data_IF_804074095157
#
_entry.id   IF_804074095157
#
_cell.length_a   1.000
_cell.length_b   1.000
_cell.length_c   1.000
_cell.angle_alpha   90.00
_cell.angle_beta   90.00
_cell.angle_gamma   90.00
#
_symmetry.space_group_name_H-M   'P 1'
#
loop_
_entity.id
_entity.type
_entity.pdbx_description
1 polymer ?
#
# COMPACT_ATOMS: atom_id res chain seq x y z
N UNK A 1 -17.85 3.37 -12.04
CA UNK A 1 -17.10 2.59 -11.11
C UNK A 1 -18.37 1.46 -10.98
N UNK A 2 -18.54 0.30 -11.16
CA UNK A 2 -19.26 -0.72 -10.32
C UNK A 2 -19.07 -1.09 -9.01
N UNK A 3 -19.38 -1.01 -8.32
CA UNK A 3 -18.50 -1.01 -6.26
C UNK A 3 -19.39 -2.80 -6.46
N UNK A 4 -18.33 -3.21 -6.03
CA UNK A 4 -19.07 -4.81 -5.42
C UNK A 4 -19.61 -4.55 -4.10
N UNK A 5 -20.99 -5.15 -4.51
CA UNK A 5 -22.03 -4.82 -3.16
C UNK A 5 -21.41 -5.72 -2.23
N UNK A 6 -20.80 -5.25 -1.36
CA UNK A 6 -20.35 -6.57 0.12
C UNK A 6 -22.26 -6.84 0.61
N UNK A 7 -22.58 -7.91 -0.08
CA UNK A 7 -23.79 -8.66 0.76
C UNK A 7 -22.97 -8.66 2.22
N UNK A 8 -24.52 -8.46 2.83
CA UNK A 8 -24.69 -8.76 4.32
C UNK A 8 -24.47 -10.26 4.73
N UNK A 9 -23.35 -10.97 5.26
CA UNK A 9 -23.25 -12.20 5.83
C UNK A 9 -24.55 -12.80 6.16
N UNK A 10 -25.17 -13.33 5.65
CA UNK A 10 -26.21 -14.52 5.90
C UNK A 10 -25.71 -15.36 6.71
N UNK A 11 -26.56 -15.47 7.59
CA UNK A 11 -26.26 -16.75 8.42
C UNK A 11 -26.54 -17.94 8.11
N UNK A 12 -25.86 -19.20 8.17
CA UNK A 12 -26.11 -20.74 7.74
C UNK A 12 -27.50 -20.77 8.33
N UNK A 13 -28.54 -21.43 6.79
CA UNK A 13 -29.40 -22.30 7.61
C UNK A 13 -29.15 -23.56 8.50
N UNK A 14 -29.53 -24.13 9.17
CA UNK A 14 -29.51 -25.52 9.91
C UNK A 14 -29.32 -26.48 8.78
N UNK A 15 -29.01 -26.89 8.52
CA UNK A 15 -28.78 -28.33 7.86
C UNK A 15 -27.52 -28.58 6.91
N UNK A 16 -26.56 -29.28 6.60
CA UNK A 16 -25.42 -29.48 6.57
C UNK A 16 -24.80 -29.09 5.57
N UNK A 17 -23.99 -27.73 6.40
CA UNK A 17 -23.46 -26.03 5.71
C UNK A 17 -22.32 -27.13 5.42
N UNK A 18 -21.63 -26.36 4.29
CA UNK A 18 -20.07 -26.78 3.88
C UNK A 18 -19.19 -25.92 5.35
N UNK A 19 -18.12 -26.57 5.59
CA UNK A 19 -17.26 -25.95 6.41
C UNK A 19 -16.33 -25.15 5.88
N UNK A 20 -16.40 -24.06 5.99
CA UNK A 20 -15.30 -22.92 5.93
C UNK A 20 -14.10 -23.17 6.77
N UNK A 21 -12.56 -22.92 6.03
CA UNK A 21 -11.10 -22.73 6.64
C UNK A 21 -11.30 -21.93 7.91
N UNK A 22 -10.92 -22.11 8.80
CA UNK A 22 -10.35 -20.93 10.02
C UNK A 22 -9.95 -20.35 9.39
N UNK A 23 -8.81 -20.30 8.38
CA UNK A 23 -7.72 -19.20 7.74
C UNK A 23 -8.90 -17.95 7.14
N UNK A 24 -9.82 -18.59 5.67
CA UNK A 24 -10.66 -17.61 5.42
C UNK A 24 -11.69 -17.67 6.58
N UNK A 25 -12.36 -17.98 7.77
CA UNK A 25 -12.98 -16.98 8.30
C UNK A 25 -12.02 -15.58 9.35
N UNK A 26 -11.07 -16.35 9.75
CA UNK A 26 -9.97 -14.94 10.39
C UNK A 26 -9.75 -13.67 9.19
N UNK A 27 -9.98 -13.96 8.03
CA UNK A 27 -9.65 -12.51 7.34
C UNK A 27 -10.75 -11.74 7.33
N UNK A 28 -10.24 -10.48 7.71
CA UNK A 28 -10.98 -9.00 8.15
C UNK A 28 -11.19 -8.70 6.53
N UNK A 29 -12.59 -8.08 6.72
CA UNK A 29 -13.18 -6.80 5.69
C UNK A 29 -11.99 -5.54 5.77
N UNK A 30 -12.01 -4.87 4.39
CA UNK A 30 -10.51 -4.46 4.13
C UNK A 30 -11.65 -2.94 4.89
N UNK A 31 -10.77 -2.29 5.87
CA UNK A 31 -11.21 -1.03 6.87
C UNK A 31 -11.04 -0.08 5.74
N UNK A 32 -10.32 -0.12 4.39
CA UNK A 32 -10.83 1.06 3.67
C UNK A 32 -12.02 0.93 2.66
N UNK A 33 -12.45 0.01 2.49
CA UNK A 33 -13.91 -0.36 2.28
C UNK A 33 -15.18 -0.72 2.07
N UNK A 34 -14.44 -1.00 3.71
CA UNK A 34 -16.34 -0.97 4.68
C UNK A 34 -17.44 0.11 5.18
N UNK A 35 -16.96 1.45 4.43
CA UNK A 35 -17.49 2.43 4.87
C UNK A 35 -18.19 2.73 3.43
N UNK A 36 -17.81 1.98 2.25
CA UNK A 36 -18.31 2.11 1.18
C UNK A 36 -19.93 2.36 0.38
N UNK A 37 -20.42 1.75 1.58
CA UNK A 37 -22.02 0.89 1.55
C UNK A 37 -23.10 2.67 1.88
N UNK A 38 -22.13 3.03 3.00
CA UNK A 38 -22.35 4.38 3.59
C UNK A 38 -22.22 5.75 2.82
N UNK A 39 -21.01 5.53 1.75
CA UNK A 39 -21.09 6.50 0.76
C UNK A 39 -22.06 6.42 -0.30
N UNK A 40 -22.33 5.17 -0.79
CA UNK A 40 -23.36 5.06 -1.71
C UNK A 40 -24.54 5.85 -1.15
N UNK A 41 -24.75 5.54 -0.23
CA UNK A 41 -26.80 5.89 0.35
C UNK A 41 -25.97 7.56 0.22
N UNK A 42 -25.11 8.30 0.75
CA UNK A 42 -24.64 9.94 0.77
C UNK A 42 -25.40 10.34 -0.74
N UNK A 43 -24.36 9.24 -1.68
CA UNK A 43 -24.47 10.20 -3.68
C UNK A 43 -25.86 10.00 -3.83
N UNK A 44 -26.37 8.79 -2.90
CA UNK A 44 -27.96 8.18 -3.76
C UNK A 44 -29.03 9.53 -2.70
N UNK A 45 -28.60 10.07 -1.87
CA UNK A 45 -29.20 10.85 -1.04
C UNK A 45 -29.04 12.19 -1.81
N UNK A 46 -27.92 12.89 -2.70
CA UNK A 46 -27.63 13.55 -3.73
C UNK A 46 -26.51 14.19 -2.78
N UNK A 47 -25.70 13.78 -1.72
CA UNK A 47 -24.58 14.51 -1.58
C UNK A 47 -23.00 14.41 -2.35
N UNK A 48 -22.50 14.98 -2.52
CA UNK A 48 -20.86 15.01 -2.91
C UNK A 48 -20.60 14.75 -2.08
N UNK A 49 -19.57 13.20 -2.64
CA UNK A 49 -19.19 12.55 -1.20
C UNK A 49 -17.26 12.98 -1.98
N UNK A 50 -16.57 13.75 -1.13
CA UNK A 50 -14.88 13.80 -1.27
C UNK A 50 -14.09 12.39 -0.76
N UNK A 51 -13.89 11.40 -1.48
CA UNK A 51 -13.16 10.43 -1.45
C UNK A 51 -11.62 10.48 -0.91
N UNK A 52 -11.54 10.55 0.03
CA UNK A 52 -9.52 10.68 0.37
C UNK A 52 -9.48 9.18 1.38
N UNK A 53 -10.40 7.84 1.25
CA UNK A 53 -9.96 6.89 1.90
C UNK A 53 -9.40 5.92 0.85
N UNK A 54 -9.55 6.12 -0.35
CA UNK A 54 -8.63 5.26 -1.56
C UNK A 54 -7.51 6.07 -1.87
N UNK A 55 -6.05 5.40 -1.99
CA UNK A 55 -4.90 5.80 -2.63
C UNK A 55 -5.37 5.19 -4.10
N UNK A 56 -6.03 5.50 -4.69
CA UNK A 56 -5.68 5.56 -6.44
C UNK A 56 -5.32 6.32 -7.13
N UNK A 57 -4.10 6.98 -7.73
CA UNK A 57 -3.85 7.81 -8.67
C UNK A 57 -4.65 8.61 -9.71
N UNK A 58 -4.89 9.79 -9.57
CA UNK A 58 -5.99 10.23 -10.78
C UNK A 58 -5.47 10.90 -11.61
N UNK A 59 -4.47 11.18 -12.27
CA UNK A 59 -3.22 11.72 -13.12
C UNK A 59 -3.29 10.51 -14.00
N UNK A 60 -3.70 10.88 -15.67
CA UNK A 60 -3.36 10.07 -16.61
C UNK A 60 -2.93 9.24 -16.86
N UNK A 61 -2.81 7.86 -16.75
CA UNK A 61 -1.98 6.68 -17.53
C UNK A 61 -1.55 7.12 -19.30
N UNK A 62 0.05 7.21 -19.06
CA UNK A 62 0.53 7.03 -20.18
C UNK A 62 0.46 6.42 -21.24
N UNK A 63 0.07 7.38 -22.56
CA UNK A 63 -1.00 7.30 -24.01
C UNK A 63 -0.46 5.25 -24.14
N UNK A 64 1.39 5.51 -24.02
CA UNK A 64 1.96 4.43 -24.56
C UNK A 64 1.11 3.09 -24.09
N UNK A 65 0.59 3.02 -22.96
CA UNK A 65 -0.08 1.86 -22.43
C UNK A 65 -0.97 0.99 -23.03
N UNK A 66 -2.08 2.02 -23.69
CA UNK A 66 -3.18 1.91 -24.35
C UNK A 66 -2.26 1.52 -25.75
N UNK A 67 -1.49 1.94 -26.26
CA UNK A 67 -1.16 1.94 -27.72
C UNK A 67 -0.80 0.68 -27.47
N UNK A 68 -0.06 0.46 -26.67
CA UNK A 68 0.96 -0.94 -26.98
C UNK A 68 0.07 -1.80 -27.07
N UNK A 69 -1.23 -2.18 -26.18
CA UNK A 69 -1.98 -2.97 -26.19
C UNK A 69 -2.87 -2.77 -27.43
N UNK A 70 -3.32 -2.23 -28.09
CA UNK A 70 -4.06 -1.41 -29.60
C UNK A 70 -3.74 -2.18 -30.64
N UNK A 71 -1.71 -2.17 -30.39
CA UNK A 71 -1.11 -3.07 -31.12
C UNK A 71 -1.05 -4.31 -31.30
N UNK A 72 -1.55 -4.96 -30.48
CA UNK A 72 -1.53 -6.73 -30.42
C UNK A 72 -2.22 -7.37 -31.10
N UNK A 73 -1.40 -7.84 -32.52
CA UNK A 73 -2.24 -8.65 -33.69
C UNK A 73 -2.21 -10.02 -33.50
N UNK A 74 -1.61 -10.91 -32.51
CA UNK A 74 -1.45 -11.72 -32.31
C UNK A 74 -3.13 -12.69 -32.08
N UNK A 75 -3.56 -13.65 -33.01
CA UNK A 75 -4.51 -14.49 -33.67
C UNK A 75 -5.33 -15.47 -32.46
N UNK A 76 -4.02 -15.30 -31.57
CA UNK A 76 -4.53 -16.33 -30.22
C UNK A 76 -3.16 -15.81 -28.88
N UNK A 77 -4.13 -15.49 -27.64
CA UNK A 77 -3.93 -14.64 -26.77
C UNK A 77 -3.11 -16.22 -25.74
N UNK A 78 -2.08 -16.87 -26.54
CA UNK A 78 -1.49 -17.98 -25.58
C UNK A 78 -0.77 -17.41 -24.48
N UNK A 79 -0.50 -18.55 -23.58
CA UNK A 79 0.74 -18.59 -22.06
C UNK A 79 2.00 -18.27 -22.63
N UNK A 80 1.41 -17.16 -21.54
CA UNK A 80 3.27 -16.91 -21.73
C UNK A 80 4.17 -17.29 -20.82
N UNK A 81 5.27 -17.26 -20.61
CA UNK A 81 6.40 -18.12 -19.51
C UNK A 81 5.92 -17.08 -17.96
N UNK A 82 5.86 -18.25 -16.88
CA UNK A 82 5.63 -18.34 -16.04
C UNK A 82 6.24 -16.96 -14.82
N UNK A 83 7.40 -16.83 -15.17
CA UNK A 83 8.29 -15.93 -14.52
C UNK A 83 8.00 -14.40 -15.03
N UNK A 84 7.14 -14.08 -16.27
CA UNK A 84 6.66 -12.92 -16.82
C UNK A 84 7.57 -13.06 -18.41
N UNK A 85 6.75 -12.34 -19.13
CA UNK A 85 7.13 -11.65 -20.55
C UNK A 85 8.46 -10.90 -20.59
N UNK A 86 9.69 -11.67 -21.45
CA UNK A 86 11.09 -11.19 -21.24
C UNK A 86 11.50 -9.70 -21.41
N UNK A 87 10.23 -9.21 -22.26
CA UNK A 87 10.55 -7.68 -23.10
C UNK A 87 10.27 -6.82 -21.24
N UNK A 88 9.34 -6.98 -20.46
CA UNK A 88 9.43 -6.90 -19.83
C UNK A 88 9.97 -6.70 -18.86
N UNK A 89 10.28 -7.81 -18.40
CA UNK A 89 11.54 -8.30 -17.23
C UNK A 89 13.03 -7.45 -18.07
N UNK A 90 13.64 -7.02 -19.07
CA UNK A 90 14.49 -6.05 -19.44
C UNK A 90 14.27 -4.95 -19.39
N UNK A 91 12.48 -4.44 -19.58
CA UNK A 91 12.16 -2.88 -19.18
C UNK A 91 12.71 -2.60 -17.66
N UNK A 92 12.09 -3.38 -16.76
CA UNK A 92 12.28 -3.67 -15.10
C UNK A 92 13.86 -3.64 -14.74
N UNK A 93 14.86 -4.73 -15.39
CA UNK A 93 16.22 -4.54 -15.15
C UNK A 93 16.64 -2.68 -15.84
N UNK A 94 16.54 -2.37 -16.66
CA UNK A 94 16.92 -1.30 -17.29
C UNK A 94 16.00 -0.02 -16.53
N UNK A 95 15.18 -0.25 -15.43
CA UNK A 95 14.92 0.93 -15.20
C UNK A 95 15.72 0.45 -13.37
N UNK A 96 15.81 -0.76 -13.07
CA UNK A 96 17.02 -0.68 -11.87
C UNK A 96 18.20 -0.20 -11.76
N UNK A 97 18.65 -0.46 -12.94
CA UNK A 97 20.09 -0.21 -13.83
C UNK A 97 20.41 1.43 -13.63
N UNK A 98 19.06 2.15 -14.08
CA UNK A 98 18.97 4.08 -13.74
C UNK A 98 18.86 4.12 -12.40
N UNK A 99 18.68 3.40 -11.61
CA UNK A 99 18.82 3.39 -10.12
C UNK A 99 20.20 3.22 -9.16
N UNK A 100 20.93 2.25 -9.78
CA UNK A 100 22.72 1.46 -9.27
C UNK A 100 22.02 0.21 -9.06
N UNK A 101 21.13 0.12 -9.65
CA UNK A 101 20.84 -1.29 -8.58
C UNK A 101 20.79 -2.48 -10.37
N UNK A 102 21.51 -3.53 -10.21
CA UNK A 102 21.94 -4.41 -10.85
C UNK A 102 21.02 -5.92 -10.56
N UNK A 103 20.17 -6.17 -12.00
CA UNK A 103 19.63 -7.37 -11.25
C UNK A 103 19.68 -8.32 -12.72
N UNK A 104 20.10 -9.74 -12.76
CA UNK A 104 19.82 -10.38 -13.84
C UNK A 104 18.52 -10.83 -13.91
N UNK A 105 17.65 -10.93 -15.14
CA UNK A 105 16.55 -11.56 -15.85
C UNK A 105 15.81 -12.62 -14.15
N UNK A 106 16.48 -13.86 -14.14
CA UNK A 106 16.51 -14.80 -13.45
C UNK A 106 15.55 -13.97 -11.98
N UNK A 107 16.43 -12.91 -11.43
CA UNK A 107 15.68 -12.12 -9.86
C UNK A 107 15.06 -11.76 -10.08
N UNK A 108 14.04 -11.45 -11.33
CA UNK A 108 12.79 -11.09 -11.55
C UNK A 108 12.04 -11.71 -11.82
N UNK A 109 10.56 -11.62 -11.04
CA UNK A 109 9.04 -12.35 -11.10
C UNK A 109 8.00 -11.32 -11.57
N UNK A 110 7.17 -11.12 -12.55
CA UNK A 110 6.13 -10.48 -12.75
C UNK A 110 5.06 -11.23 -12.35
N UNK A 111 4.40 -10.42 -11.87
CA UNK A 111 3.02 -10.83 -10.31
C UNK A 111 1.91 -9.75 -10.75
N UNK A 112 0.77 -10.58 -10.43
CA UNK A 112 -0.35 -9.08 -10.98
C UNK A 112 -0.52 -8.38 -9.83
N UNK A 113 0.14 -7.53 -9.70
CA UNK A 113 0.42 -6.46 -8.55
C UNK A 113 1.55 -6.68 -7.31
N UNK A 114 1.86 -5.73 -7.35
CA UNK A 114 2.56 -5.93 -5.89
C UNK A 114 1.86 -7.00 -4.55
N UNK A 115 0.33 -7.15 -5.02
CA UNK A 115 0.01 -7.76 -4.14
C UNK A 115 -0.18 -9.02 -4.23
N UNK A 116 0.41 -9.94 -5.19
CA UNK A 116 0.32 -10.88 -5.46
C UNK A 116 2.00 -11.16 -5.06
N UNK A 117 3.03 -9.86 -5.60
CA UNK A 117 4.00 -10.47 -5.29
C UNK A 117 4.90 -10.63 -3.82
N UNK A 118 4.11 -9.84 -2.16
CA UNK A 118 3.50 -9.62 -1.66
C UNK A 118 3.18 -11.08 -0.76
N UNK A 119 2.01 -11.53 -1.10
CA UNK A 119 1.69 -12.80 -0.71
C UNK A 119 2.62 -14.39 -0.74
N UNK A 120 3.05 -14.27 -2.49
CA UNK A 120 3.98 -15.13 -2.78
C UNK A 120 5.37 -14.86 -1.76
N UNK A 121 5.81 -13.58 -1.19
CA UNK A 121 6.83 -13.23 -0.84
C UNK A 121 6.82 -14.21 0.60
N UNK A 122 5.76 -14.14 1.21
CA UNK A 122 4.91 -14.43 2.22
C UNK A 122 4.64 -16.01 2.52
N UNK A 123 4.54 -16.85 1.33
CA UNK A 123 4.07 -17.81 1.72
C UNK A 123 5.55 -18.68 1.40
N UNK A 124 6.43 -18.15 0.62
CA UNK A 124 8.16 -18.79 0.20
C UNK A 124 8.63 -18.70 2.08
N UNK A 125 8.53 -17.32 2.48
CA UNK A 125 9.14 -17.31 4.08
C UNK A 125 8.60 -18.01 4.87
N UNK A 126 7.30 -18.45 5.32
CA UNK A 126 6.71 -18.65 6.28
C UNK A 126 6.45 -19.79 6.24
N UNK A 127 6.27 -20.58 7.38
CA UNK A 127 5.39 -22.06 7.30
C UNK A 127 3.75 -21.35 8.60
N UNK A 128 3.29 -22.22 8.80
CA UNK A 128 2.28 -21.86 9.94
C UNK A 128 2.72 -21.47 11.36
N UNK A 129 2.67 -20.33 11.86
CA UNK A 129 2.95 -20.02 13.57
C UNK A 129 4.02 -18.96 13.43
N UNK A 130 4.74 -18.97 12.14
CA UNK A 130 6.03 -18.00 11.65
C UNK A 130 5.52 -16.50 12.14
N UNK A 131 6.61 -15.92 12.17
CA UNK A 131 5.82 -14.34 12.58
C UNK A 131 6.26 -13.55 11.07
N UNK A 132 5.97 -12.51 10.55
CA UNK A 132 6.39 -11.01 9.84
C UNK A 132 6.45 -9.76 10.81
N UNK A 133 7.51 -9.68 11.14
CA UNK A 133 7.54 -8.34 11.70
C UNK A 133 7.55 -7.24 10.94
N UNK A 134 6.52 -6.02 11.51
CA UNK A 134 6.15 -4.29 10.66
C UNK A 134 6.14 -3.71 11.58
N UNK A 135 6.25 -2.45 11.29
CA UNK A 135 5.97 -0.89 11.64
C UNK A 135 4.30 -0.68 11.43
N UNK A 136 3.67 -0.53 13.02
CA UNK A 136 2.70 0.21 12.97
C UNK A 136 2.44 1.80 13.30
N UNK A 137 1.78 2.24 12.36
CA UNK A 137 1.14 1.77 11.58
C UNK A 137 1.13 1.35 10.08
N UNK A 138 0.73 0.30 9.12
CA UNK A 138 1.44 -0.31 8.17
C UNK A 138 -0.09 -0.57 6.87
N UNK A 139 0.33 -0.70 5.98
CA UNK A 139 -0.95 -1.09 4.97
C UNK A 139 -1.70 -2.10 5.26
N UNK A 140 -2.76 -2.57 5.76
CA UNK A 140 -3.67 -3.06 6.24
C UNK A 140 -3.68 -4.20 5.55
N UNK A 141 -3.25 -4.88 4.24
CA UNK A 141 -3.24 -6.05 3.49
C UNK A 141 -2.46 -6.81 3.88
N UNK A 142 -1.38 -5.96 5.20
CA UNK A 142 -0.35 -7.05 5.67
C UNK A 142 -0.63 -8.09 6.08
N UNK A 143 -1.55 -7.98 7.93
CA UNK A 143 -2.37 -8.66 7.93
C UNK A 143 -3.21 -9.67 7.03
N UNK A 144 -3.69 -9.49 5.89
CA UNK A 144 -4.18 -10.64 5.09
C UNK A 144 -3.00 -10.98 4.51
N UNK A 145 -2.19 -10.78 3.99
CA UNK A 145 -1.18 -12.00 3.13
C UNK A 145 -0.79 -12.78 4.33
N UNK A 146 -0.10 -12.16 5.79
CA UNK A 146 0.40 -13.16 6.85
C UNK A 146 -0.57 -14.23 7.12
N UNK A 147 -1.91 -13.79 7.22
CA UNK A 147 -2.76 -15.11 7.53
C UNK A 147 -3.07 -15.58 6.06
N UNK A 148 -3.21 -15.64 5.27
CA UNK A 148 -3.10 -16.33 3.86
C UNK A 148 -1.80 -17.53 4.27
N UNK A 149 -0.78 -16.94 4.03
CA UNK A 149 0.15 -17.78 4.49
C UNK A 149 0.33 -18.58 5.50
N UNK A 150 -0.09 -18.11 6.16
CA UNK A 150 -0.73 -19.17 8.29
C UNK A 150 0.83 -18.36 8.86
N UNK A 151 1.42 -17.11 8.49
CA UNK A 151 1.82 -16.38 9.44
C UNK A 151 1.45 -15.69 10.00
N UNK A 152 1.83 -14.82 11.28
CA UNK A 152 1.21 -13.26 12.01
C UNK A 152 1.88 -12.35 12.09
N UNK A 153 1.30 -11.44 11.40
CA UNK A 153 2.15 -9.90 11.86
C UNK A 153 2.60 -9.94 13.39
N UNK A 154 3.96 -9.97 13.59
CA UNK A 154 4.26 -9.06 14.47
C UNK A 154 4.50 -7.28 14.84
N UNK A 155 4.09 -6.42 15.12
CA UNK A 155 4.03 -5.16 15.37
C UNK A 155 4.94 -4.35 16.08
N UNK A 156 5.33 -3.76 15.81
CA UNK A 156 6.60 -2.67 16.11
C UNK A 156 5.53 -1.12 16.37
N UNK A 157 5.50 -0.67 17.50
CA UNK A 157 4.61 0.52 17.15
C UNK A 157 5.61 2.25 17.01
N UNK A 158 5.20 2.27 16.18
CA UNK A 158 5.42 3.87 16.10
C UNK A 158 4.32 4.73 16.10
N UNK A 159 4.52 5.70 16.60
CA UNK A 159 3.81 7.20 17.35
C UNK A 159 3.85 8.33 16.39
N UNK A 160 2.07 8.96 16.34
CA UNK A 160 1.90 10.12 15.52
C UNK A 160 2.80 11.82 16.46
N UNK A 161 2.95 11.70 17.91
CA UNK A 161 3.76 12.36 17.96
C UNK A 161 5.27 12.40 17.48
N UNK A 162 5.69 11.39 17.46
CA UNK A 162 7.36 11.67 16.72
C UNK A 162 6.96 11.39 15.07
N UNK A 163 5.70 11.41 14.74
CA UNK A 163 5.91 11.93 12.96
C UNK A 163 5.91 10.35 12.66
N UNK A 164 5.81 9.17 13.48
CA UNK A 164 5.72 7.46 12.61
C UNK A 164 7.05 7.70 12.66
N UNK A 165 8.48 7.64 13.14
CA UNK A 165 9.62 7.73 13.17
C UNK A 165 9.97 6.25 13.45
N UNK A 166 10.76 4.86 13.16
CA UNK A 166 11.04 3.98 13.63
C UNK A 166 11.75 4.49 14.93
N UNK A 167 11.51 3.22 16.30
CA UNK A 167 12.02 3.08 17.17
C UNK A 167 13.56 3.00 16.97
N UNK A 168 14.70 3.15 18.15
CA UNK A 168 15.78 2.32 18.14
C UNK A 168 16.25 0.83 17.91
N UNK A 169 17.37 0.21 17.45
CA UNK A 169 17.89 -0.93 17.31
C UNK A 169 17.14 -2.06 18.68
N UNK A 170 17.47 -1.40 19.74
CA UNK A 170 17.17 -2.40 21.33
C UNK A 170 15.74 -2.58 21.08
N UNK A 171 15.10 -1.59 20.75
CA UNK A 171 12.91 -1.56 20.76
C UNK A 171 13.16 -2.47 19.60
N UNK A 172 13.56 -2.45 18.86
CA UNK A 172 12.86 -3.37 17.28
C UNK A 172 13.43 -4.88 17.93
N UNK A 173 14.60 -5.21 18.58
CA UNK A 173 15.02 -6.41 18.69
C UNK A 173 14.31 -6.55 19.67
N UNK A 174 13.49 -6.57 20.74
CA UNK A 174 12.27 -6.88 21.69
C UNK A 174 11.42 -7.64 20.77
N UNK A 175 11.23 -7.13 19.53
CA UNK A 175 9.77 -7.70 18.89
C UNK A 175 10.46 -8.95 17.93
N UNK A 176 11.52 -9.47 17.30
CA UNK A 176 12.49 -10.46 16.96
C UNK A 176 12.03 -11.94 17.92
N UNK A 177 11.60 -12.84 17.31
CA UNK A 177 11.70 -14.23 18.03
C UNK A 177 12.54 -14.79 16.84
N UNK A 178 12.41 -16.43 17.42
CA UNK A 178 12.72 -17.23 17.10
C UNK A 178 11.52 -18.06 15.36
N UNK A 179 10.73 -17.24 16.04
CA UNK A 179 9.98 -17.20 14.70
C UNK A 179 9.64 -16.30 13.85
N UNK A 180 10.49 -15.12 13.68
CA UNK A 180 10.60 -14.30 13.48
C UNK A 180 11.11 -14.59 12.10
N UNK A 181 10.75 -14.47 10.34
CA UNK A 181 11.18 -14.58 9.14
C UNK A 181 11.71 -13.66 8.03
N UNK A 182 10.92 -12.70 8.35
CA UNK A 182 10.77 -11.53 7.89
C UNK A 182 10.91 -10.25 8.40
N UNK A 183 11.53 -8.82 8.04
CA UNK A 183 11.08 -7.79 8.69
C UNK A 183 10.55 -7.66 6.73
N UNK A 184 8.74 -6.84 6.98
CA UNK A 184 8.56 -5.72 5.70
C UNK A 184 8.34 -4.48 6.22
N UNK A 185 8.61 -3.58 5.26
CA UNK A 185 9.04 -2.00 5.35
C UNK A 185 8.63 -1.39 4.00
N UNK A 186 7.33 -0.78 4.01
CA UNK A 186 7.01 0.39 2.89
C UNK A 186 7.74 1.15 3.19
N UNK A 187 8.64 1.76 1.94
CA UNK A 187 8.71 3.19 1.93
C UNK A 187 8.86 3.43 0.56
N UNK A 188 8.52 4.89 0.39
CA UNK A 188 7.91 6.03 1.02
C UNK A 188 6.43 5.49 1.54
N UNK A 189 6.10 5.52 3.04
CA UNK A 189 5.25 4.59 4.03
C UNK A 189 3.70 4.81 3.49
N UNK A 190 3.12 3.43 3.60
CA UNK A 190 1.78 3.79 3.42
C UNK A 190 0.81 3.22 4.92
N UNK A 191 0.69 3.99 5.53
CA UNK A 191 -0.41 5.20 5.41
C UNK A 191 0.29 6.60 6.10
N UNK A 192 1.90 6.48 6.44
CA UNK A 192 1.97 7.41 7.24
C UNK A 192 2.93 8.33 6.09
N UNK A 193 3.21 8.20 4.89
CA UNK A 193 3.63 9.03 4.19
C UNK A 193 5.76 9.19 4.55
N UNK A 194 5.70 9.07 5.19
CA UNK A 194 7.04 9.01 6.26
C UNK A 194 8.11 8.28 4.83
N UNK A 195 9.36 9.15 4.77
CA UNK A 195 10.22 8.51 3.99
C UNK A 195 11.04 8.09 5.04
N UNK A 196 11.74 6.97 5.22
CA UNK A 196 12.73 6.72 6.08
C UNK A 196 14.62 7.25 6.01
N UNK A 197 15.31 7.46 7.05
CA UNK A 197 16.23 8.28 6.96
C UNK A 197 17.43 7.18 6.06
N UNK A 198 18.55 7.27 6.30
CA UNK A 198 19.67 6.33 5.78
C UNK A 198 19.53 5.63 7.04
N UNK A 199 19.77 6.30 8.14
CA UNK A 199 20.06 5.60 9.55
C UNK A 199 19.03 4.94 9.96
N UNK A 200 17.66 4.98 9.78
CA UNK A 200 17.13 3.64 10.10
C UNK A 200 16.77 3.20 9.40
N UNK A 201 17.17 2.93 7.86
CA UNK A 201 17.54 1.84 6.88
C UNK A 201 18.46 1.06 7.17
N UNK A 202 20.00 1.67 7.76
CA UNK A 202 20.86 1.10 8.43
C UNK A 202 20.56 0.51 8.99
N UNK A 203 19.91 0.70 10.32
CA UNK A 203 19.39 0.10 11.86
C UNK A 203 18.61 -0.80 11.29
N UNK A 204 17.62 -0.98 10.18
CA UNK A 204 16.65 -2.25 10.25
C UNK A 204 17.66 -2.96 9.15
N UNK A 205 18.81 -2.73 8.21
CA UNK A 205 19.51 -3.74 7.85
C UNK A 205 20.36 -4.46 8.52
N UNK A 206 20.90 -3.36 10.10
CA UNK A 206 21.79 -4.17 10.57
C UNK A 206 21.25 -5.01 11.81
N UNK A 207 19.44 -5.13 12.11
CA UNK A 207 18.92 -6.49 12.70
C UNK A 207 18.88 -7.30 11.40
N UNK A 208 17.98 -7.19 10.55
CA UNK A 208 18.42 -8.09 9.63
C UNK A 208 19.38 -9.43 9.23
N UNK A 209 20.93 -8.73 9.18
CA UNK A 209 21.98 -8.92 8.99
C UNK A 209 22.01 -9.72 10.19
N UNK A 210 22.21 -8.97 11.52
CA UNK A 210 22.27 -9.75 12.79
C UNK A 210 21.65 -11.02 12.98
N UNK A 211 19.86 -10.93 12.36
CA UNK A 211 19.33 -11.95 12.72
C UNK A 211 18.85 -13.13 11.88
N UNK A 212 19.82 -12.81 10.28
CA UNK A 212 19.34 -13.47 9.23
C UNK A 212 17.80 -13.66 8.67
N UNK A 213 17.21 -12.49 8.77
CA UNK A 213 16.01 -12.59 8.29
C UNK A 213 15.60 -12.18 7.17
N UNK A 214 14.97 -12.37 6.11
CA UNK A 214 14.26 -11.55 4.94
C UNK A 214 14.09 -10.75 5.08
N UNK A 215 14.21 -9.44 4.20
CA UNK A 215 13.58 -8.03 3.85
C UNK A 215 13.06 -7.99 2.72
N UNK A 216 11.46 -7.79 3.22
CA UNK A 216 10.77 -7.70 2.30
C UNK A 216 10.29 -6.53 2.12
N UNK A 217 10.68 -5.42 1.03
CA UNK A 217 11.10 -3.92 0.73
C UNK A 217 10.42 -3.82 -0.49
N UNK A 218 8.82 -3.18 0.41
CA UNK A 218 7.67 -2.56 -0.53
C UNK A 218 7.83 -1.43 -0.84
N UNK A 219 8.47 -1.02 -2.37
CA UNK A 219 9.09 0.19 -2.38
C UNK A 219 7.83 0.84 -4.10
N UNK A 220 6.82 0.42 -4.04
CA UNK A 220 5.78 0.72 -4.78
C UNK A 220 5.42 2.43 -5.13
N UNK A 221 6.43 2.94 -4.00
CA UNK A 221 5.74 4.65 -3.62
C UNK A 221 7.02 5.05 -4.11
N UNK A 222 8.49 4.45 -4.10
CA UNK A 222 9.84 4.80 -4.62
C UNK A 222 9.72 6.42 -5.32
N UNK A 223 9.02 6.37 -6.44
CA UNK A 223 9.26 7.92 -7.35
C UNK A 223 8.62 8.93 -6.13
N UNK A 224 7.73 8.90 -5.66
CA UNK A 224 6.70 9.76 -4.90
C UNK A 224 7.98 10.25 -3.33
N UNK A 225 9.05 11.04 -3.85
CA UNK A 225 9.58 11.22 -2.85
C UNK A 225 9.66 13.17 -3.08
N UNK A 226 9.45 14.00 -1.89
CA UNK A 226 9.00 15.24 -2.29
C UNK A 226 10.13 16.23 -1.60
N UNK A 227 10.36 15.53 -0.50
CA UNK A 227 11.95 16.32 -0.15
C UNK A 227 12.42 15.49 0.54
N UNK A 228 13.94 15.68 0.67
CA UNK A 228 15.06 14.87 0.98
C UNK A 228 15.38 13.69 0.05
N UNK A 229 16.47 12.51 0.03
CA UNK A 229 16.58 11.55 -0.54
C UNK A 229 16.27 10.27 -0.22
N UNK A 230 15.66 9.21 -1.61
CA UNK A 230 15.18 8.37 -1.43
C UNK A 230 16.26 7.13 -1.02
N UNK A 231 16.42 5.91 -0.29
CA UNK A 231 17.00 4.77 -0.57
C UNK A 231 16.63 3.61 -0.91
N UNK A 232 16.98 3.22 -1.51
CA UNK A 232 16.55 1.68 -1.82
C UNK A 232 17.28 0.13 -0.72
N UNK A 233 16.21 -0.44 -0.53
CA UNK A 233 17.22 -1.95 0.29
C UNK A 233 17.88 -2.43 -0.96
N UNK A 234 17.53 -2.17 -1.87
CA UNK A 234 18.36 -2.99 -3.48
C UNK A 234 19.58 -2.83 -3.37
N UNK A 235 20.48 -1.19 -2.66
CA UNK A 235 21.73 -1.05 -2.62
C UNK A 235 22.43 -1.59 -1.89
N UNK A 236 21.69 -2.18 -0.82
CA UNK A 236 22.67 -2.97 0.12
C UNK A 236 23.07 -3.86 -0.16
N UNK A 237 24.22 -4.11 -0.78
CA UNK A 237 25.16 -5.59 -1.63
C UNK A 237 25.26 -6.33 -0.67
N UNK A 238 25.82 -5.78 1.09
CA UNK A 238 25.85 -7.22 1.83
C UNK A 238 24.55 -7.48 2.12
N UNK A 239 23.46 -7.21 2.18
CA UNK A 239 22.30 -8.28 2.03
C UNK A 239 21.40 -8.42 0.88
N UNK A 240 22.57 -8.76 -0.13
CA UNK A 240 21.56 -9.14 -1.28
C UNK A 240 21.05 -10.39 -1.22
N UNK A 241 21.47 -10.90 -0.65
CA UNK A 241 20.66 -12.78 -0.70
C UNK A 241 19.40 -12.40 0.52
N UNK A 242 19.40 -10.96 1.31
CA UNK A 242 17.97 -11.20 2.14
C UNK A 242 16.82 -10.05 2.04
N UNK A 243 17.62 -9.17 1.02
CA UNK A 243 16.38 -8.33 0.23
C UNK A 243 15.49 -9.23 -0.89
N UNK A 244 14.36 -8.69 -0.67
CA UNK A 244 13.41 -9.03 -1.56
C UNK A 244 12.27 -7.08 -1.76
N UNK A 245 12.55 -7.34 -2.78
CA UNK A 245 12.10 -6.06 -3.44
C UNK A 245 10.36 -6.33 -3.77
N UNK A 246 9.76 -5.64 -3.83
CA UNK A 246 8.18 -5.49 -4.40
C UNK A 246 7.95 -4.54 -4.69
N UNK A 247 7.33 -4.00 -5.71
CA UNK A 247 7.71 -3.04 -6.84
C UNK A 247 6.29 -3.43 -7.95
N UNK A 248 5.73 -2.37 -8.40
CA UNK A 248 4.28 -2.06 -9.35
C UNK A 248 4.20 -1.11 -10.35
N UNK A 249 3.90 -0.74 -11.17
CA UNK A 249 3.32 -0.08 -12.16
C UNK A 249 2.13 1.02 -11.72
N UNK A 250 1.22 -0.09 -10.49
CA UNK A 250 -0.35 0.92 -10.33
C UNK A 250 0.53 2.42 -9.99
N UNK A 251 1.73 2.67 -9.00
CA UNK A 251 1.38 3.83 -8.35
C UNK A 251 2.14 4.53 -9.57
N UNK A 252 2.98 4.52 -10.14
CA UNK A 252 4.30 5.35 -10.55
C UNK A 252 3.53 5.66 -12.16
N UNK A 253 2.65 5.21 -12.63
CA UNK A 253 2.32 5.45 -13.96
C UNK A 253 0.60 5.18 -13.95
N UNK A 254 -0.08 5.93 -12.83
CA UNK A 254 -1.52 5.31 -12.33
C UNK A 254 -1.84 4.49 -13.21
N UNK A 255 -1.40 3.15 -13.33
CA UNK A 255 -2.25 2.15 -13.75
C UNK A 255 -2.47 0.95 -12.77
N UNK A 256 -3.02 1.31 -12.03
CA UNK A 256 -3.40 0.34 -11.00
C UNK A 256 -4.49 -1.24 -11.21
N UNK A 257 -5.48 -0.61 -12.37
CA UNK A 257 -6.38 -1.47 -13.11
C UNK A 257 -5.58 -2.44 -14.26
N UNK A 258 -3.78 -2.29 -13.84
CA UNK A 258 -3.61 -3.19 -15.18
C UNK A 258 -2.77 -4.27 -14.42
N UNK A 259 -3.00 -4.78 -13.17
CA UNK A 259 -2.31 -5.18 -12.51
C UNK A 259 -0.87 -6.08 -12.31
N UNK A 260 -0.28 -5.61 -12.95
CA UNK A 260 1.14 -6.01 -12.85
C UNK A 260 2.28 -5.44 -11.77
N UNK A 261 2.73 -6.16 -11.62
CA UNK A 261 3.78 -6.04 -10.35
C UNK A 261 4.96 -6.53 -10.42
N UNK A 262 5.98 -6.78 -9.54
CA UNK A 262 7.33 -7.51 -9.67
C UNK A 262 7.81 -7.97 -8.34
N UNK A 263 8.31 -9.18 -8.11
CA UNK A 263 9.10 -9.52 -7.24
C UNK A 263 10.60 -9.55 -7.54
N UNK A 264 11.36 -9.60 -7.04
CA UNK A 264 12.77 -9.03 -7.09
C UNK A 264 13.57 -9.58 -5.74
N UNK A 265 14.41 -10.41 -6.22
CA UNK A 265 15.26 -10.87 -5.15
C UNK A 265 16.98 -11.67 -5.85
N UNK A 266 18.06 -11.05 -5.33
CA UNK A 266 19.22 -12.02 -5.85
C UNK A 266 19.42 -13.20 -5.56
N UNK A 267 18.77 -13.80 -4.27
CA UNK A 267 18.49 -15.14 -3.75
C UNK A 267 18.22 -16.69 -4.94
N UNK A 268 19.28 -16.96 -5.06
CA UNK A 268 19.23 -18.04 -5.78
C UNK A 268 18.08 -19.06 -5.39
N UNK A 269 18.29 -19.48 -3.93
CA UNK A 269 16.97 -20.70 -3.53
C UNK A 269 15.89 -20.30 -3.60
N UNK A 270 15.69 -18.45 -2.74
CA UNK A 270 14.20 -18.24 -2.86
C UNK A 270 13.91 -18.25 -4.32
N UNK A 271 14.08 -17.44 -5.48
CA UNK A 271 13.51 -17.40 -6.34
C UNK A 271 13.62 -18.62 -7.12
N UNK A 272 14.51 -19.87 -7.00
CA UNK A 272 13.88 -20.79 -7.03
C UNK A 272 12.46 -21.36 -6.63
N UNK A 273 12.12 -21.27 -5.57
CA UNK A 273 10.85 -21.20 -5.40
C UNK A 273 9.28 -20.44 -5.34
N UNK A 274 10.10 -19.45 -5.67
CA UNK A 274 8.99 -18.40 -6.26
C UNK A 274 8.74 -18.73 -7.75
N UNK A 275 9.64 -19.48 -8.33
CA UNK A 275 9.33 -20.00 -9.69
C UNK A 275 8.14 -21.01 -9.79
N UNK A 276 8.27 -22.22 -8.73
CA UNK A 276 7.24 -23.10 -8.30
C UNK A 276 6.24 -22.41 -8.32
N UNK A 277 5.70 -21.11 -7.60
CA UNK A 277 4.37 -20.49 -7.46
C UNK A 277 4.35 -20.12 -8.47
N UNK A 278 5.12 -19.22 -9.37
CA UNK A 278 4.55 -18.75 -10.48
C UNK A 278 4.23 -19.89 -11.56
N UNK A 279 4.59 -21.07 -11.33
CA UNK A 279 4.50 -22.43 -12.69
C UNK A 279 3.22 -22.57 -12.24
N UNK A 280 2.44 -23.03 -10.98
CA UNK A 280 1.33 -23.28 -10.40
C UNK A 280 0.47 -22.16 -10.72
N UNK A 281 0.33 -21.06 -10.84
CA UNK A 281 -0.41 -19.83 -11.03
C UNK A 281 -0.66 -19.79 -12.88
N UNK A 282 0.77 -20.50 -13.38
CA UNK A 282 0.82 -20.26 -15.09
C UNK A 282 1.11 -18.70 -15.17
N UNK A 283 0.51 -18.00 -16.21
CA UNK A 283 1.59 -16.70 -16.63
C UNK A 283 0.35 -15.82 -15.77
N UNK A 284 1.21 -14.39 -15.68
CA UNK A 284 0.26 -13.09 -15.38
C UNK A 284 0.04 -12.67 -16.94
N UNK A 285 -1.30 -11.80 -16.94
CA UNK A 285 -2.12 -11.53 -18.18
C UNK A 285 -1.10 -11.21 -19.60
N UNK A 286 -1.32 -11.61 -20.43
CA UNK A 286 -0.40 -11.14 -21.71
C UNK A 286 -0.24 -10.07 -22.08
N UNK A 287 -1.64 -9.60 -22.24
CA UNK A 287 -2.05 -8.04 -23.14
C UNK A 287 -1.65 -6.75 -22.31
N UNK A 288 -1.65 -7.18 -21.03
CA UNK A 288 -1.45 -6.35 -19.53
C UNK A 288 0.11 -6.06 -19.96
N UNK A 289 1.26 -6.68 -19.84
CA UNK A 289 2.71 -7.06 -19.61
C UNK A 289 3.22 -6.21 -20.84
N UNK A 290 2.23 -6.33 -21.82
CA UNK A 290 2.50 -5.44 -22.98
C UNK A 290 2.64 -4.59 -22.99
N UNK A 291 1.61 -3.77 -22.51
CA UNK A 291 1.31 -2.79 -21.54
C UNK A 291 2.43 -2.31 -20.92
N UNK A 292 2.20 -2.75 -19.93
CA UNK A 292 3.50 -2.10 -18.79
C UNK A 292 4.59 -2.31 -19.37
N UNK A 293 5.15 -2.61 -20.15
CA UNK A 293 6.37 -2.88 -20.94
C UNK A 293 6.67 -1.71 -21.47
N UNK A 294 5.86 -1.18 -22.46
CA UNK A 294 5.79 0.39 -22.71
C UNK A 294 5.53 1.39 -21.79
N UNK A 295 5.26 1.51 -20.72
CA UNK A 295 5.41 2.11 -19.78
C UNK A 295 6.74 2.75 -19.21
N UNK A 296 7.46 1.81 -19.35
CA UNK A 296 9.36 1.88 -18.93
C UNK A 296 10.09 2.76 -19.87
N UNK A 297 9.14 3.10 -21.49
CA UNK A 297 9.63 3.83 -22.27
C UNK A 297 9.26 5.53 -22.03
N UNK A 298 7.60 5.92 -20.82
CA UNK A 298 7.61 6.79 -20.68
C UNK A 298 8.93 7.80 -20.22
N UNK A 299 8.69 9.04 -21.17
CA UNK A 299 9.95 10.07 -20.62
C UNK A 299 9.75 10.58 -19.04
N UNK A 300 11.25 10.68 -18.97
CA UNK A 300 11.43 10.65 -17.10
C UNK A 300 10.56 12.52 -16.94
N UNK A 301 10.50 12.99 -17.89
CA UNK A 301 9.37 14.29 -17.45
C UNK A 301 8.17 13.88 -16.82
N UNK A 302 7.65 12.84 -17.27
CA UNK A 302 6.19 12.36 -17.05
C UNK A 302 6.15 12.18 -15.35
N UNK A 303 7.31 11.05 -14.57
CA UNK A 303 7.11 11.15 -13.41
C UNK A 303 8.09 12.76 -12.65
N UNK A 304 8.72 13.39 -13.02
CA UNK A 304 8.86 14.56 -12.96
C UNK A 304 7.79 15.61 -12.74
N UNK A 305 6.93 15.26 -13.39
CA UNK A 305 5.77 16.44 -13.32
C UNK A 305 4.28 15.77 -13.10
N UNK A 306 4.35 14.56 -12.19
CA UNK A 306 3.47 13.61 -11.77
C UNK A 306 3.84 14.09 -9.84
N UNK A 307 5.11 14.23 -9.77
CA UNK A 307 5.61 14.30 -8.50
C UNK A 307 6.11 15.39 -8.04
N UNK A 308 5.42 16.37 -9.07
CA UNK A 308 5.67 18.05 -8.48
C UNK A 308 4.26 17.90 -8.19
N UNK A 309 3.00 17.69 -8.79
CA UNK A 309 1.74 17.97 -8.64
C UNK A 309 1.28 17.31 -7.12
N UNK A 310 2.17 15.98 -6.78
CA UNK A 310 1.32 15.06 -6.26
C UNK A 310 2.15 16.44 -4.67
N UNK A 311 3.56 16.74 -4.75
CA UNK A 311 3.83 17.34 -4.08
C UNK A 311 3.29 18.95 -3.62
N UNK A 312 2.44 19.43 -4.53
CA UNK A 312 1.65 20.79 -4.48
C UNK A 312 0.29 20.43 -3.56
N UNK A 313 -0.05 18.89 -3.90
CA UNK A 313 -1.12 18.03 -3.08
C UNK A 313 -0.69 17.88 -1.72
N UNK A 314 0.59 17.44 -1.14
CA UNK A 314 0.73 17.72 0.02
C UNK A 314 0.78 18.61 0.35
N UNK A 315 1.17 19.67 0.19
CA UNK A 315 1.44 20.98 0.52
C UNK A 315 0.47 21.68 0.71
N UNK A 316 -0.55 21.43 -0.07
CA UNK A 316 -2.01 21.71 0.24
C UNK A 316 -3.11 21.08 1.24
N UNK A 317 -3.11 19.79 1.53
CA UNK A 317 -3.06 18.59 2.80
C UNK A 317 -2.63 19.49 4.04
N UNK A 318 -1.31 19.63 3.93
CA UNK A 318 -0.87 19.64 5.47
C UNK A 318 -0.97 20.64 5.38
N UNK A 319 -1.24 22.20 4.79
CA UNK A 319 -1.69 23.19 5.66
C UNK A 319 -2.95 23.22 5.96
N UNK A 320 -4.15 22.61 5.16
CA UNK A 320 -5.40 22.64 5.89
C UNK A 320 -5.61 21.68 6.56
N UNK A 321 -4.46 20.87 7.03
CA UNK A 321 -5.02 19.98 8.54
C UNK A 321 -4.15 20.73 9.79
N UNK A 322 -2.63 21.05 9.34
CA UNK A 322 -2.48 22.26 10.47
C UNK A 322 -3.49 23.54 10.67
N UNK A 323 -4.52 24.03 10.18
CA UNK A 323 -5.08 24.75 10.89
C UNK A 323 -6.09 24.14 11.22
N UNK A 324 -6.76 23.09 11.61
CA UNK A 324 -8.11 22.55 12.18
C UNK A 324 -7.29 22.20 13.34
N UNK A 325 -7.83 22.69 14.65
CA UNK A 325 -7.36 22.68 16.14
C UNK A 325 -7.57 21.44 16.65
N UNK A 326 -6.42 20.23 17.78
CA UNK A 326 -6.32 19.16 18.22
C UNK A 326 -6.10 18.20 17.26
N UNK A 327 -5.96 18.59 16.06
CA UNK A 327 -5.67 17.41 14.59
C UNK A 327 -3.98 17.57 14.87
N UNK A 328 -3.94 16.04 15.01
CA UNK A 328 -1.86 15.84 14.71
C UNK A 328 -2.32 15.21 13.52
N UNK A 329 -1.01 15.62 12.83
CA UNK A 329 -0.41 14.90 11.43
C UNK A 329 1.14 14.14 11.32
N UNK A 330 1.11 13.27 10.85
CA UNK A 330 2.34 13.22 9.73
C UNK A 330 2.97 13.64 9.18
N UNK A 331 3.61 13.96 9.21
CA UNK A 331 4.87 14.88 8.01
C UNK A 331 4.84 13.98 6.51
N UNK A 332 4.46 13.90 5.72
CA UNK A 332 4.33 13.25 4.58
C UNK A 332 5.91 13.41 3.78
N UNK A 333 6.38 13.28 3.73
CA UNK A 333 8.14 13.16 2.33
C UNK A 333 7.68 12.40 1.46
N UNK A 334 6.56 11.78 1.30
CA UNK A 334 6.26 10.50 0.30
C UNK A 334 5.16 10.14 0.00
N UNK A 335 4.99 9.52 -0.51
CA UNK A 335 3.65 8.88 -1.58
C UNK A 335 2.45 9.26 -1.26
N UNK A 336 1.12 9.00 -1.30
CA UNK A 336 0.04 10.29 -1.33
C UNK A 336 -0.45 9.97 -0.19
N UNK A 337 -0.12 9.51 1.12
CA UNK A 337 -1.10 9.53 2.04
C UNK A 337 -0.07 10.36 3.02
N UNK A 338 -1.35 10.77 4.23
CA UNK A 338 -1.19 11.22 5.78
C UNK A 338 -1.93 10.45 6.67
N UNK A 339 -0.94 10.12 7.65
CA UNK A 339 -1.97 9.85 8.74
C UNK A 339 -2.06 10.62 9.60
N UNK A 340 -3.32 10.98 10.13
CA UNK A 340 -3.85 12.11 11.18
C UNK A 340 -4.46 11.60 12.29
N UNK A 341 -4.12 12.20 13.79
CA UNK A 341 -4.98 11.80 14.95
C UNK A 341 -6.00 12.82 15.06
N UNK A 342 -7.00 12.37 15.43
CA UNK A 342 -8.18 13.15 15.08
C UNK A 342 -8.91 13.49 16.78
N UNK A 343 -9.19 14.91 17.29
CA UNK A 343 -10.08 15.06 18.62
C UNK A 343 -11.48 14.23 18.26
N UNK A 344 -11.22 13.16 18.19
CA UNK A 344 -12.93 12.23 18.52
C UNK A 344 -12.18 10.56 19.24
N UNK A 345 -13.88 10.63 19.53
CA UNK A 345 -13.77 9.43 20.60
C UNK A 345 -13.70 7.88 19.71
N UNK A 346 -13.92 7.99 18.44
CA UNK A 346 -13.58 6.84 17.52
C UNK A 346 -14.03 7.78 16.01
N UNK A 347 -12.87 7.16 14.64
CA UNK A 347 -12.49 7.73 13.78
C UNK A 347 -13.19 7.11 13.28
N UNK A 348 -13.76 5.98 13.14
CA UNK A 348 -14.45 4.84 12.35
C UNK A 348 -16.00 5.41 12.73
N UNK A 349 -16.31 5.76 14.02
CA UNK A 349 -17.79 6.32 14.11
C UNK A 349 -17.96 7.92 13.62
N UNK A 350 -16.86 8.65 13.76
CA UNK A 350 -16.54 10.16 13.18
C UNK A 350 -16.72 9.63 11.55
N UNK A 351 -16.22 9.13 10.68
CA UNK A 351 -16.30 8.97 9.25
C UNK A 351 -17.42 8.17 8.76
N UNK A 352 -18.47 7.20 9.61
CA UNK A 352 -19.66 6.74 9.67
C UNK A 352 -20.87 8.37 9.66
N UNK A 353 -20.49 8.74 10.61
CA UNK A 353 -21.36 9.85 11.03
C UNK A 353 -21.16 11.11 9.65
N UNK A 354 -20.02 11.60 9.30
CA UNK A 354 -19.75 12.81 8.17
C UNK A 354 -20.80 11.79 6.92
N UNK A 355 -20.67 10.46 6.75
CA UNK A 355 -21.41 10.61 5.54
C UNK A 355 -23.37 10.35 5.66
N UNK A 356 -23.79 10.33 6.70
CA UNK A 356 -25.06 9.88 7.09
C UNK A 356 -25.35 11.32 7.65
N UNK A 357 -24.54 12.05 8.61
CA UNK A 357 -25.43 13.26 9.19
C UNK A 357 -25.23 14.44 9.24
N UNK A 358 -23.87 14.39 8.82
CA UNK A 358 -22.88 15.73 8.56
C UNK A 358 -23.09 15.87 7.15
N UNK A 359 -23.24 17.39 6.62
CA UNK A 359 -23.84 18.13 5.17
C UNK A 359 -23.23 19.28 5.34
N UNK A 360 -22.39 20.13 4.78
CA UNK A 360 -22.09 21.16 4.09
C UNK A 360 -22.25 22.26 2.68
N UNK A 361 -23.40 22.15 2.40
CA UNK A 361 -23.52 22.88 0.90
C UNK A 361 -24.15 21.61 0.24
N UNK A 362 -24.48 20.34 0.60
CA UNK A 362 -24.62 19.00 0.27
C UNK A 362 -23.31 18.65 0.02
N UNK A 363 -22.49 18.63 0.45
CA UNK A 363 -20.68 18.06 0.46
C UNK A 363 -20.67 17.71 1.62
N UNK A 364 -19.80 16.39 1.46
CA UNK A 364 -19.19 16.07 2.64
C UNK A 364 -18.05 15.13 2.61
N UNK A 365 -16.98 14.27 3.15
CA UNK A 365 -15.58 13.86 2.73
C UNK A 365 -15.61 12.34 3.78
N UNK A 366 -15.14 11.34 2.65
CA UNK A 366 -15.03 9.68 3.13
C UNK A 366 -13.59 10.15 3.72
N UNK A 367 -13.18 9.72 4.91
CA UNK A 367 -11.73 8.98 5.65
C UNK A 367 -11.47 7.51 5.63
N UNK A 368 -10.69 6.96 5.52
CA UNK A 368 -10.22 5.76 6.40
C UNK A 368 -10.30 5.88 7.64
N UNK A 369 -10.58 5.00 8.40
CA UNK A 369 -10.71 4.88 9.58
C UNK A 369 -9.33 4.06 10.46
N UNK A 370 -8.00 4.70 11.49
CA UNK A 370 -6.91 4.58 11.67
C UNK A 370 -6.70 2.43 12.20
N UNK A 371 -7.66 2.11 13.13
CA UNK A 371 -7.65 1.04 13.01
C UNK A 371 -7.49 -0.09 12.36
N UNK A 372 -8.19 0.13 11.18
CA UNK A 372 -7.34 -1.06 10.46
C UNK A 372 -6.15 -0.95 9.90
N UNK A 373 -5.22 -0.31 9.69
CA UNK A 373 -3.91 -0.26 9.88
C UNK A 373 -2.85 -0.73 10.77
N UNK A 374 -3.67 -0.83 12.10
CA UNK A 374 -3.17 -1.64 13.12
C UNK A 374 -2.95 -3.11 13.24
N UNK A 375 -2.03 -3.43 14.07
CA UNK A 375 -2.54 -5.46 14.32
C UNK A 375 -2.60 -5.37 15.69
N UNK A 376 -1.69 -4.53 16.50
CA UNK A 376 -2.32 -4.16 18.26
C UNK A 376 -3.62 -3.57 18.37
N UNK A 377 -4.68 -4.83 19.20
CA UNK A 377 -5.74 -3.94 19.64
C UNK A 377 -5.96 -3.00 20.40
N UNK A 378 -6.32 -1.93 20.08
CA UNK A 378 -7.12 -0.95 20.42
C UNK A 378 -6.22 0.24 19.93
N UNK A 379 -5.24 0.19 18.94
CA UNK A 379 -4.68 1.21 18.75
C UNK A 379 -5.43 2.09 16.98
N UNK A 380 -4.95 3.00 16.71
CA UNK A 380 -5.66 3.81 15.62
C UNK A 380 -6.85 4.38 15.66
N UNK A 381 -7.77 3.84 17.21
CA UNK A 381 -9.38 4.13 17.09
C UNK A 381 -9.46 5.63 17.17
N UNK A 382 -8.68 6.58 17.29
CA UNK A 382 -8.73 7.93 16.86
C UNK A 382 -8.14 8.61 15.87
N UNK A 383 -7.31 8.01 15.27
CA UNK A 383 -6.43 7.77 13.71
C UNK A 383 -7.38 7.72 12.45
N UNK A 384 -6.64 8.57 11.47
CA UNK A 384 -7.51 7.79 9.91
C UNK A 384 -6.38 8.15 8.92
N UNK A 385 -6.36 7.79 7.89
CA UNK A 385 -5.20 8.20 6.80
C UNK A 385 -6.50 8.26 5.98
N UNK A 386 -5.54 9.76 5.44
CA UNK A 386 -6.22 10.66 4.11
C UNK A 386 -5.02 9.91 3.20
N UNK A 387 -5.69 9.88 1.31
CA UNK A 387 -5.19 9.84 0.35
C UNK A 387 -5.21 11.09 -0.14
N UNK A 388 -3.94 12.11 -0.80
CA UNK A 388 -4.24 13.53 -1.10
C UNK A 388 -3.95 13.46 -3.24
N UNK A 389 -5.21 12.27 -3.35
CA UNK A 389 -5.19 11.92 -4.94
C UNK A 389 -6.05 12.87 -5.80
N UNK A 390 -6.70 13.76 -4.95
CA UNK A 390 -7.47 15.07 -5.42
C UNK A 390 -6.66 15.75 -5.97
N UNK A 391 -7.40 16.90 -6.74
CA UNK A 391 -6.83 18.03 -7.17
C UNK A 391 -6.94 19.16 -5.80
N UNK A 392 -5.96 19.84 -5.25
CA UNK A 392 -5.59 20.97 -5.17
C UNK A 392 -7.15 21.88 -3.94
N UNK A 393 -7.72 21.63 -5.41
CA UNK A 393 -9.18 22.76 -5.00
C UNK A 393 -10.15 22.04 -4.27
N UNK A 394 -10.27 20.45 -4.67
CA UNK A 394 -11.19 19.71 -3.94
C UNK A 394 -10.70 19.00 -2.60
N UNK A 395 -8.78 18.94 -2.83
CA UNK A 395 -8.34 18.90 -1.28
C UNK A 395 -8.70 19.94 -0.11
N UNK A 396 -8.77 20.62 -1.15
CA UNK A 396 -9.19 22.51 -0.16
C UNK A 396 -10.44 22.02 0.51
N UNK A 397 -11.49 21.87 -0.27
CA UNK A 397 -12.80 21.86 0.02
C UNK A 397 -12.73 20.68 1.28
N UNK A 398 -12.52 19.95 0.24
CA UNK A 398 -12.85 18.15 1.77
C UNK A 398 -11.75 18.52 2.79
N UNK A 399 -10.88 18.98 3.10
CA UNK A 399 -10.32 19.77 4.78
C UNK A 399 -10.69 20.29 5.29
N UNK A 400 -11.63 21.57 4.84
CA UNK A 400 -12.79 22.59 5.18
C UNK A 400 -13.69 21.98 5.96
N UNK A 401 -14.17 21.09 4.92
CA UNK A 401 -15.31 19.79 5.29
C UNK A 401 -15.09 19.03 6.68
N UNK A 402 -14.07 18.31 6.76
CA UNK A 402 -13.57 17.85 7.63
C UNK A 402 -13.28 18.79 9.32
N UNK A 403 -12.82 19.51 9.08
CA UNK A 403 -12.82 20.71 9.94
C UNK A 403 -14.02 20.88 10.42
N UNK A 404 -15.06 21.59 9.68
CA UNK A 404 -16.55 21.77 10.27
C UNK A 404 -17.37 20.48 10.79
N UNK A 405 -16.76 19.26 10.13
CA UNK A 405 -17.59 17.80 10.31
C UNK A 405 -16.86 17.57 12.15
N UNK A 406 -15.33 18.10 12.35
CA UNK A 406 -15.12 17.85 13.66
C UNK A 406 -15.29 18.54 14.92
N UNK A 407 -15.88 19.99 14.42
CA UNK A 407 -16.18 21.01 15.09
C UNK A 407 -17.87 20.58 15.51
N UNK A 408 -18.84 19.99 14.46
CA UNK A 408 -20.01 19.71 15.19
C UNK A 408 -20.47 18.05 15.33
N UNK A 409 -19.25 17.35 15.59
CA UNK A 409 -19.12 15.84 16.11
C UNK A 409 -19.48 16.03 17.08
N UNK A 410 -20.42 15.31 17.44
CA UNK A 410 -21.02 14.84 18.84
C UNK A 410 -20.12 13.83 19.74
N UNK A 411 -19.42 13.16 19.77
CA UNK A 411 -18.04 12.27 19.98
C UNK A 411 -16.60 13.11 19.95
N UNK A 412 -17.10 14.53 19.94
CA UNK A 412 -15.53 15.21 19.83
C UNK A 412 -14.85 15.59 21.59
N UNK A 413 -13.62 15.11 21.29
CA UNK A 413 -12.49 15.29 22.73
C UNK A 413 -12.33 16.53 22.74
N UNK A 414 -12.36 17.32 24.15
CA UNK A 414 -12.01 18.14 24.66
C UNK A 414 -10.26 18.77 24.31
#
# INVERSE_FOLDING_TARGET
MTIESVLPYRKPKEGASMKISQRALSLTTSPIRRLGPYALEAEKAGKKVYHLNIGQPDIETPAQFMDAIRSFDKKVVAYGPSQGDPKLIAQVQKYYEAWGMHYEAKNIYITNGGSEALELAALALCDPGDEILVFEPFYANYNSFAKISGAHVKAVPTHAENGYRLPDAATVEQYVSDKTRAILLTNPGNPTGVVYTKKEMDMVAGIVKKHGLALIADEVYREFVYDGAYTSFGTYEDLADNVIIIDSVSKRYSACGARIGCLISKNDEFTSQINKFCQARLCVPEVEQIGAAALYDTPKSYLEAVNEEYKKRRDTIAAGLAAIPGVISSDPKGAFYVMVKLPVDDAEKFAIWMLKDFSDNGETVMIAPGNGFYATEGKGIDEARLAYVLNCSDLKRAIELLGKGLSQYPGKKN
#
